data_IF_069368608591
#
_entry.id   IF_069368608591
#
_cell.length_a   1.000
_cell.length_b   1.000
_cell.length_c   1.000
_cell.angle_alpha   90.00
_cell.angle_beta   90.00
_cell.angle_gamma   90.00
#
_symmetry.space_group_name_H-M   'P 1'
#
loop_
_entity.id
_entity.type
_entity.pdbx_description
1 polymer ?
#
# COMPACT_ATOMS: atom_id res chain seq x y z
N UNK A 1 -21.79 37.06 77.36
CA UNK A 1 -21.83 37.49 76.23
C UNK A 1 -20.85 36.69 75.63
N UNK A 2 -21.76 35.64 74.67
CA UNK A 2 -21.30 34.52 73.82
C UNK A 2 -21.40 34.95 72.74
N UNK A 3 -20.26 35.40 72.25
CA UNK A 3 -20.15 35.11 70.60
C UNK A 3 -20.19 34.16 69.59
N UNK A 4 -20.99 33.71 68.90
CA UNK A 4 -21.47 32.76 67.96
C UNK A 4 -20.18 33.13 66.97
N UNK A 5 -19.57 31.99 66.07
CA UNK A 5 -18.64 32.10 65.17
C UNK A 5 -19.08 31.29 64.05
N UNK A 6 -19.67 32.04 63.61
CA UNK A 6 -20.14 31.31 62.19
C UNK A 6 -19.31 30.37 61.25
N UNK A 7 -19.09 29.43 60.70
CA UNK A 7 -18.33 28.80 59.90
C UNK A 7 -19.07 28.88 58.66
N UNK A 8 -18.42 29.31 57.64
CA UNK A 8 -19.35 29.34 56.22
C UNK A 8 -18.65 28.02 55.21
N UNK A 9 -19.37 27.08 55.16
CA UNK A 9 -18.75 26.27 54.48
C UNK A 9 -18.77 26.25 53.07
N UNK A 10 -17.75 26.85 52.17
CA UNK A 10 -17.31 26.59 50.69
C UNK A 10 -17.51 25.85 50.13
N UNK A 11 -18.84 24.72 49.75
CA UNK A 11 -18.81 24.08 48.79
C UNK A 11 -18.01 24.16 46.92
N UNK A 12 -16.62 23.19 47.12
CA UNK A 12 -16.53 24.05 45.65
C UNK A 12 -16.61 22.82 44.65
N UNK A 13 -17.82 23.10 43.71
CA UNK A 13 -18.47 22.43 42.64
C UNK A 13 -17.14 22.03 41.70
N UNK A 14 -16.62 20.91 41.44
CA UNK A 14 -15.77 20.29 40.97
C UNK A 14 -16.66 20.12 39.42
N UNK A 15 -15.80 21.03 38.35
CA UNK A 15 -17.27 20.81 36.96
C UNK A 15 -16.05 19.46 36.67
N UNK A 16 -16.21 18.35 36.21
CA UNK A 16 -15.13 17.75 35.43
C UNK A 16 -15.63 18.15 34.01
N UNK A 17 -14.84 18.78 33.41
CA UNK A 17 -14.54 19.11 32.10
C UNK A 17 -13.81 17.80 31.61
N UNK A 18 -14.87 17.32 30.70
CA UNK A 18 -15.12 16.40 29.33
C UNK A 18 -13.83 16.89 28.41
N UNK A 19 -13.01 16.41 28.29
CA UNK A 19 -11.95 16.79 27.46
C UNK A 19 -12.32 15.65 26.36
N UNK A 20 -13.39 16.73 24.94
CA UNK A 20 -13.99 15.67 24.04
C UNK A 20 -12.46 15.60 23.33
N UNK A 21 -12.03 13.85 22.99
CA UNK A 21 -11.21 13.44 22.26
C UNK A 21 -11.59 13.51 20.73
N UNK A 22 -11.35 15.11 20.06
CA UNK A 22 -11.31 15.49 19.00
C UNK A 22 -10.73 14.46 18.26
N UNK A 23 -11.16 13.18 17.76
CA UNK A 23 -10.48 12.63 16.92
C UNK A 23 -10.19 13.30 15.50
N UNK A 24 -8.92 13.07 15.09
CA UNK A 24 -7.98 14.02 14.10
C UNK A 24 -8.66 13.38 13.18
N UNK A 25 -9.31 14.28 11.98
CA UNK A 25 -10.20 14.25 10.38
C UNK A 25 -8.77 13.06 10.01
N UNK A 26 -9.26 11.54 9.99
CA UNK A 26 -8.32 10.77 9.13
C UNK A 26 -7.75 11.35 7.75
N UNK A 27 -6.61 11.35 7.41
CA UNK A 27 -6.59 11.76 5.89
C UNK A 27 -7.49 10.96 5.14
N UNK A 28 -8.15 11.35 4.60
CA UNK A 28 -9.28 10.88 3.62
C UNK A 28 -8.49 9.99 2.45
N UNK A 29 -8.81 8.61 2.72
CA UNK A 29 -7.90 7.86 2.15
C UNK A 29 -8.34 7.92 0.27
N UNK A 30 -6.86 8.35 -0.23
CA UNK A 30 -7.07 8.56 -1.73
C UNK A 30 -7.18 7.52 -2.55
N UNK A 31 -8.08 7.48 -3.58
CA UNK A 31 -8.11 6.31 -4.37
C UNK A 31 -7.34 6.26 -5.40
N UNK A 32 -6.66 5.15 -5.20
CA UNK A 32 -5.63 4.17 -6.12
C UNK A 32 -5.85 4.44 -7.60
N UNK A 33 -4.75 5.28 -8.20
CA UNK A 33 -4.69 5.91 -9.37
C UNK A 33 -4.81 4.17 -10.50
N UNK A 34 -5.60 4.31 -11.38
CA UNK A 34 -5.66 3.06 -12.19
C UNK A 34 -4.12 2.61 -12.65
N UNK A 35 -3.91 1.13 -13.37
CA UNK A 35 -2.99 1.17 -14.01
C UNK A 35 -3.04 0.44 -15.29
N UNK A 36 -3.94 1.27 -16.09
CA UNK A 36 -3.77 0.80 -17.19
C UNK A 36 -3.13 1.75 -18.32
N UNK A 37 -2.48 2.65 -17.77
CA UNK A 37 -1.50 3.55 -18.80
C UNK A 37 -0.48 2.81 -18.97
N UNK A 38 -0.02 1.74 -18.59
CA UNK A 38 1.46 0.96 -18.59
C UNK A 38 1.29 -0.05 -19.97
N UNK A 39 1.88 -0.52 -19.90
CA UNK A 39 2.41 -1.88 -20.77
C UNK A 39 3.39 -2.12 -21.61
N UNK A 40 3.82 -2.97 -22.21
CA UNK A 40 3.22 -4.68 -22.11
C UNK A 40 2.92 -5.13 -20.39
N UNK A 41 2.10 -6.11 -20.80
CA UNK A 41 1.46 -6.65 -19.39
C UNK A 41 2.34 -8.32 -19.66
N UNK A 42 2.67 -8.77 -18.59
CA UNK A 42 2.98 -10.66 -18.36
C UNK A 42 2.28 -10.71 -17.19
N UNK A 43 2.20 -12.21 -17.17
CA UNK A 43 1.64 -13.14 -16.09
C UNK A 43 0.16 -12.78 -16.12
N UNK A 44 -0.45 -12.45 -17.01
CA UNK A 44 -1.81 -11.59 -17.55
C UNK A 44 -2.55 -12.39 -18.71
N UNK A 45 -1.76 -13.04 -19.45
CA UNK A 45 -1.92 -13.24 -21.50
C UNK A 45 -2.33 -12.21 -22.32
N UNK A 46 -1.38 -11.26 -21.36
CA UNK A 46 -1.06 -10.21 -22.53
C UNK A 46 -2.55 -9.15 -21.83
N UNK A 47 -3.45 -9.26 -20.95
CA UNK A 47 -4.36 -8.21 -20.74
C UNK A 47 -3.99 -7.50 -19.77
N UNK A 48 -4.45 -6.51 -19.54
CA UNK A 48 -4.20 -5.01 -18.48
C UNK A 48 -5.13 -5.44 -17.76
N UNK A 49 -4.56 -5.21 -16.44
CA UNK A 49 -5.31 -4.96 -14.98
C UNK A 49 -5.24 -3.36 -14.52
N UNK A 50 -6.88 -3.57 -14.14
CA UNK A 50 -7.31 -2.26 -13.77
C UNK A 50 -7.47 -2.44 -12.57
N UNK A 51 -7.66 -1.00 -11.68
CA UNK A 51 -7.56 -1.12 -10.50
C UNK A 51 -9.20 -1.55 -9.88
N UNK A 52 -10.21 -0.49 -10.98
CA UNK A 52 -11.60 -1.15 -11.05
C UNK A 52 -12.02 -2.63 -11.25
N UNK A 53 -11.13 -3.07 -11.90
CA UNK A 53 -12.01 -4.91 -12.37
C UNK A 53 -11.07 -5.47 -11.30
N UNK A 54 -10.86 -5.08 -9.88
CA UNK A 54 -9.78 -5.66 -8.51
C UNK A 54 -10.81 -4.99 -7.98
N UNK A 55 -11.99 -4.50 -7.76
CA UNK A 55 -12.87 -4.40 -6.48
C UNK A 55 -13.19 -5.89 -5.71
N UNK A 56 -13.22 -5.28 -4.73
CA UNK A 56 -13.49 -6.41 -3.72
C UNK A 56 -12.29 -6.84 -3.22
N UNK A 57 -11.06 -7.13 -4.18
CA UNK A 57 -9.87 -7.34 -3.49
C UNK A 57 -8.99 -6.23 -3.03
N UNK A 58 -8.27 -6.97 -2.01
CA UNK A 58 -6.51 -6.26 -1.62
C UNK A 58 -5.74 -6.14 -2.52
N UNK A 59 -5.30 -5.28 -3.12
CA UNK A 59 -3.74 -4.72 -4.43
C UNK A 59 -2.81 -4.23 -3.28
N UNK A 60 -1.97 -4.99 -3.65
CA UNK A 60 -0.62 -4.34 -3.56
C UNK A 60 -0.02 -3.89 -4.88
N UNK A 61 0.31 -2.94 -5.40
CA UNK A 61 0.83 -2.53 -6.00
C UNK A 61 2.43 -1.94 -5.87
N UNK A 62 3.79 -2.59 -6.43
CA UNK A 62 4.89 -2.48 -6.08
C UNK A 62 5.70 -2.02 -7.35
N UNK A 63 6.47 -0.78 -6.77
CA UNK A 63 7.26 -0.25 -7.80
C UNK A 63 8.35 -1.07 -7.32
N UNK A 64 9.28 -1.37 -8.89
CA UNK A 64 10.30 -2.04 -8.95
C UNK A 64 11.03 -1.96 -10.65
N UNK A 65 11.84 -1.91 -10.36
CA UNK A 65 13.10 -2.95 -11.42
C UNK A 65 14.06 -3.55 -11.30
N UNK A 66 14.25 -3.99 -12.71
CA UNK A 66 15.04 -5.46 -12.79
C UNK A 66 16.69 -5.62 -11.89
N UNK A 67 16.90 -4.28 -12.25
CA UNK A 67 18.47 -3.91 -11.52
C UNK A 67 18.27 -3.38 -10.47
N UNK A 68 17.85 -3.01 -9.76
CA UNK A 68 17.21 -2.47 -8.41
C UNK A 68 17.75 -3.47 -7.32
N UNK A 69 19.23 -3.39 -6.86
CA UNK A 69 19.53 -3.92 -5.75
C UNK A 69 18.36 -4.21 -4.38
N UNK A 70 18.11 -3.24 -4.00
CA UNK A 70 16.95 -2.86 -3.34
C UNK A 70 15.54 -3.74 -3.44
N UNK A 71 15.36 -3.38 -4.94
CA UNK A 71 14.38 -4.33 -5.41
C UNK A 71 14.35 -6.21 -5.03
N UNK A 72 15.09 -6.58 -5.33
CA UNK A 72 15.51 -7.88 -5.35
C UNK A 72 15.56 -8.48 -3.86
N UNK A 73 16.38 -7.29 -3.10
CA UNK A 73 16.12 -7.27 -1.49
C UNK A 73 14.88 -7.98 -0.86
N UNK A 74 13.66 -7.42 -1.17
CA UNK A 74 12.43 -7.44 -0.93
C UNK A 74 11.50 -8.15 -1.60
N UNK A 75 12.11 -8.90 -3.38
CA UNK A 75 11.31 -10.30 -4.01
C UNK A 75 10.76 -11.41 -2.93
N UNK A 76 11.96 -11.51 -2.00
CA UNK A 76 11.36 -12.85 -1.47
C UNK A 76 10.24 -12.97 -0.51
N UNK A 77 9.94 -11.46 0.17
CA UNK A 77 8.50 -11.16 0.77
C UNK A 77 7.27 -11.20 -0.10
N UNK A 78 7.53 -10.31 -1.71
CA UNK A 78 6.61 -10.14 -2.68
C UNK A 78 5.91 -11.26 -2.64
N UNK A 79 7.37 -12.16 -3.41
CA UNK A 79 6.63 -14.00 -3.49
C UNK A 79 6.00 -14.85 -2.37
N UNK A 80 6.45 -14.49 -1.18
CA UNK A 80 5.77 -14.98 0.18
C UNK A 80 4.44 -14.31 0.00
N UNK A 81 3.72 -13.29 -0.03
CA UNK A 81 2.78 -12.77 0.32
C UNK A 81 1.75 -13.08 -0.39
N UNK A 82 2.07 -12.87 -1.84
CA UNK A 82 1.22 -13.60 -3.21
C UNK A 82 1.37 -14.94 -3.05
N UNK A 83 2.10 -15.73 -2.34
CA UNK A 83 1.89 -17.13 -2.30
C UNK A 83 0.78 -17.58 -1.03
N UNK A 84 0.75 -16.99 -0.37
CA UNK A 84 0.11 -17.01 0.61
C UNK A 84 -0.97 -16.21 1.09
N UNK A 85 -1.49 -15.24 0.08
CA UNK A 85 -2.68 -14.44 0.23
C UNK A 85 -3.37 -14.61 -0.87
N UNK A 86 -2.60 -14.90 -2.28
CA UNK A 86 -3.70 -14.93 -3.89
C UNK A 86 -4.95 -15.55 -3.55
N UNK A 87 -5.14 -16.43 -3.06
CA UNK A 87 -6.13 -17.24 -2.95
C UNK A 87 -7.30 -16.95 -1.86
N UNK A 88 -6.84 -15.63 -1.12
CA UNK A 88 -7.58 -14.96 -0.13
C UNK A 88 -8.42 -13.87 -0.53
N UNK A 89 -8.16 -13.44 -1.65
CA UNK A 89 -8.78 -12.42 -2.33
C UNK A 89 -7.19 -10.98 -2.49
N UNK A 90 -6.08 -11.11 -2.58
CA UNK A 90 -5.05 -10.74 -2.12
C UNK A 90 -4.16 -10.71 -3.55
N UNK A 91 -4.36 -9.32 -4.54
CA UNK A 91 -3.59 -9.56 -5.56
C UNK A 91 -2.42 -8.41 -5.67
N UNK A 92 -1.29 -8.97 -6.34
CA UNK A 92 0.09 -8.23 -6.15
C UNK A 92 0.21 -8.17 -7.93
N UNK A 93 0.60 -6.21 -8.08
CA UNK A 93 0.92 -6.70 -9.53
C UNK A 93 2.10 -5.16 -9.11
N UNK A 94 3.25 -5.73 -9.71
CA UNK A 94 4.56 -5.12 -10.07
C UNK A 94 4.29 -4.43 -11.71
N UNK A 95 4.98 -3.15 -10.96
CA UNK A 95 5.27 -1.79 -11.87
C UNK A 95 6.65 -1.91 -11.93
N UNK A 96 6.93 -2.53 -13.19
CA UNK A 96 8.50 -2.23 -13.66
C UNK A 96 8.67 -0.95 -14.64
N UNK A 97 9.04 0.32 -13.49
CA UNK A 97 9.68 1.80 -14.38
C UNK A 97 10.83 1.37 -14.46
N UNK A 98 11.49 1.34 -15.46
CA UNK A 98 12.92 1.40 -15.95
C UNK A 98 13.56 2.76 -14.99
N UNK A 99 14.89 2.42 -14.80
CA UNK A 99 15.95 3.27 -14.01
C UNK A 99 17.10 3.63 -15.27
N UNK A 100 17.28 2.57 -15.73
CA UNK A 100 18.21 2.55 -17.25
C UNK A 100 17.68 2.26 -18.01
N UNK A 101 18.14 3.00 -19.05
CA UNK A 101 17.03 2.93 -21.15
C UNK A 101 17.04 1.01 -21.30
N UNK A 102 17.98 0.29 -20.99
CA UNK A 102 18.29 -1.20 -20.84
C UNK A 102 16.95 -1.72 -20.39
N UNK A 103 16.88 -1.27 -19.35
CA UNK A 103 15.67 -2.11 -18.40
C UNK A 103 13.90 -1.89 -19.06
N UNK A 104 14.47 -0.63 -19.59
CA UNK A 104 12.64 -0.60 -21.24
C UNK A 104 12.62 -1.70 -21.69
N UNK A 105 13.53 -2.46 -21.89
CA UNK A 105 13.22 -3.47 -23.10
C UNK A 105 12.28 -4.50 -22.68
N UNK A 106 11.60 -5.25 -23.53
CA UNK A 106 10.67 -5.92 -23.26
C UNK A 106 11.03 -7.29 -23.06
N UNK A 107 12.29 -7.65 -23.68
CA UNK A 107 13.25 -9.08 -23.71
C UNK A 107 13.68 -9.04 -22.13
N UNK A 108 14.31 -7.91 -21.73
CA UNK A 108 14.90 -7.62 -20.67
C UNK A 108 13.81 -8.32 -18.96
N UNK A 109 12.80 -7.41 -19.16
CA UNK A 109 11.55 -7.50 -18.48
C UNK A 109 11.17 -9.22 -18.25
N UNK A 110 11.08 -9.50 -19.44
CA UNK A 110 10.80 -11.10 -19.85
C UNK A 110 11.69 -11.90 -19.18
N UNK A 111 13.12 -11.35 -19.25
CA UNK A 111 14.00 -12.50 -18.57
C UNK A 111 14.51 -12.50 -17.39
N UNK A 112 14.10 -11.10 -17.00
CA UNK A 112 13.89 -11.09 -15.23
C UNK A 112 12.67 -11.72 -14.90
N UNK A 113 11.55 -11.43 -14.96
CA UNK A 113 10.53 -12.19 -14.34
C UNK A 113 10.45 -13.98 -14.51
N UNK A 114 10.97 -14.43 -15.17
CA UNK A 114 12.03 -15.93 -15.32
C UNK A 114 12.90 -16.10 -14.84
N UNK A 115 13.77 -15.69 -14.58
CA UNK A 115 15.17 -15.47 -13.88
C UNK A 115 14.85 -15.68 -12.45
N UNK A 116 14.09 -14.76 -12.12
CA UNK A 116 13.74 -14.47 -10.66
C UNK A 116 12.06 -15.15 -10.24
N UNK A 117 11.49 -15.78 -10.92
CA UNK A 117 10.50 -16.30 -10.67
C UNK A 117 9.34 -16.22 -10.01
N UNK A 118 9.34 -14.45 -10.85
CA UNK A 118 8.17 -13.61 -10.48
C UNK A 118 6.55 -14.40 -11.21
N UNK A 119 5.96 -15.18 -10.57
CA UNK A 119 4.37 -15.52 -10.92
C UNK A 119 3.13 -14.38 -10.68
N UNK A 120 3.39 -12.95 -10.41
CA UNK A 120 2.42 -12.27 -10.53
C UNK A 120 2.20 -11.20 -11.69
N UNK A 121 0.87 -10.93 -11.82
CA UNK A 121 1.17 -9.69 -12.66
C UNK A 121 2.15 -8.70 -12.68
N UNK A 122 2.68 -8.36 -13.77
CA UNK A 122 3.85 -7.25 -13.76
C UNK A 122 3.32 -6.37 -15.07
N UNK A 123 3.38 -5.07 -15.35
CA UNK A 123 3.47 -4.14 -16.27
C UNK A 123 4.23 -3.65 -16.39
N UNK A 124 4.81 -3.26 -17.95
CA UNK A 124 6.26 -2.20 -18.24
C UNK A 124 5.45 -0.83 -17.41
N UNK A 125 5.67 0.48 -17.00
CA UNK A 125 6.02 1.76 -17.10
C UNK A 125 6.40 2.65 -17.65
N UNK A 126 6.99 1.93 -18.97
CA UNK A 126 8.61 2.80 -19.45
C UNK A 126 8.25 4.63 -19.70
N UNK A 127 6.76 4.94 -19.71
CA UNK A 127 6.20 6.56 -19.83
C UNK A 127 6.61 7.33 -18.60
N UNK A 128 6.30 6.42 -17.17
CA UNK A 128 6.17 6.79 -15.90
C UNK A 128 4.89 7.29 -15.84
N UNK A 129 3.50 6.60 -16.25
CA UNK A 129 2.63 7.26 -16.29
C UNK A 129 2.21 6.64 -14.76
N UNK A 130 2.10 5.31 -14.60
CA UNK A 130 2.08 5.03 -13.19
C UNK A 130 2.67 5.53 -12.25
N UNK A 131 4.38 5.25 -12.55
CA UNK A 131 4.58 6.09 -11.28
C UNK A 131 4.72 7.55 -11.04
N UNK A 132 4.14 8.55 -11.35
CA UNK A 132 3.79 9.27 -12.05
C UNK A 132 2.35 9.97 -11.19
N UNK A 133 1.39 9.20 -11.21
CA UNK A 133 -0.28 8.89 -11.05
C UNK A 133 0.18 8.49 -9.66
N UNK A 134 1.03 7.59 -9.31
CA UNK A 134 1.39 7.93 -7.46
C UNK A 134 1.76 8.17 -6.79
N UNK A 135 2.87 9.30 -7.52
CA UNK A 135 3.46 9.85 -6.80
C UNK A 135 4.41 9.55 -6.48
N UNK A 136 5.16 8.66 -7.04
CA UNK A 136 6.12 7.56 -6.46
C UNK A 136 7.12 8.22 -7.09
N UNK A 137 8.49 8.40 -6.19
CA UNK A 137 9.75 8.57 -6.03
C UNK A 137 11.09 7.87 -6.02
N UNK A 138 10.78 6.23 -5.61
CA UNK A 138 11.40 5.61 -5.25
C UNK A 138 12.03 3.92 -5.27
N UNK A 139 12.87 3.60 -5.67
CA UNK A 139 12.67 2.12 -5.73
C UNK A 139 13.16 1.00 -4.47
N UNK A 140 12.47 0.47 -3.73
CA UNK A 140 11.24 -0.04 -4.11
C UNK A 140 10.39 0.84 -3.11
N UNK A 141 8.95 1.00 -3.47
CA UNK A 141 7.88 1.30 -3.15
C UNK A 141 6.63 0.25 -3.52
N UNK A 142 5.97 -0.16 -1.97
CA UNK A 142 4.87 -0.80 -1.67
C UNK A 142 3.35 0.26 -1.74
N UNK A 143 2.59 -0.13 -2.67
CA UNK A 143 1.03 0.50 -2.17
C UNK A 143 0.14 -0.38 -2.06
N UNK A 144 -0.65 -0.24 -0.62
CA UNK A 144 -1.69 -1.17 -0.41
C UNK A 144 -3.10 -1.20 -0.87
N UNK A 145 -3.89 -1.42 -1.08
CA UNK A 145 -5.29 -0.69 -1.87
C UNK A 145 -6.44 -1.46 -1.04
N UNK A 146 -7.29 -1.21 -0.67
CA UNK A 146 -8.40 -1.98 -0.25
C UNK A 146 -9.38 -2.55 -0.72
N UNK A 147 -10.28 -2.97 -0.65
CA UNK A 147 -11.11 -3.53 -1.54
C UNK A 147 -12.22 -2.19 -2.12
N UNK A 148 -12.41 -1.23 -1.45
CA UNK A 148 -12.98 -0.47 -1.81
C UNK A 148 -12.25 0.57 -3.22
N UNK A 149 -10.81 0.68 -3.45
CA UNK A 149 -9.81 0.98 -4.19
C UNK A 149 -9.40 1.97 -3.83
N UNK A 150 -9.10 2.17 -2.60
CA UNK A 150 -8.37 3.37 -1.57
C UNK A 150 -6.68 2.84 -1.07
N UNK A 151 -6.27 3.79 -1.17
CA UNK A 151 -4.63 3.64 -0.75
C UNK A 151 -4.78 3.64 0.60
N UNK A 152 -4.05 2.26 1.38
CA UNK A 152 -4.73 2.52 2.83
C UNK A 152 -3.33 2.49 3.44
N UNK A 153 -1.96 1.74 2.53
CA UNK A 153 -1.12 2.00 3.45
C UNK A 153 0.27 1.84 2.09
N UNK A 154 1.63 2.92 2.70
CA UNK A 154 2.59 2.68 1.31
C UNK A 154 3.57 2.98 2.31
N UNK A 155 4.80 1.54 1.92
CA UNK A 155 5.71 1.40 2.10
C UNK A 155 7.32 1.96 0.95
N UNK A 156 8.58 2.50 1.56
CA UNK A 156 9.34 2.78 0.55
C UNK A 156 10.60 2.17 1.05
N UNK A 157 11.37 1.35 0.36
CA UNK A 157 12.41 0.75 0.55
C UNK A 157 12.03 -0.26 1.12
N UNK A 158 13.29 -0.80 2.11
CA UNK A 158 13.10 -2.41 2.44
C UNK A 158 12.55 -2.25 3.67
N UNK A 159 13.10 -3.40 4.21
CA UNK A 159 12.69 -3.70 6.04
C UNK A 159 10.92 -3.62 5.94
N UNK A 160 10.80 -3.51 7.91
CA UNK A 160 9.15 -2.96 8.12
C UNK A 160 7.86 -4.26 7.54
N UNK A 161 8.79 -5.78 6.98
CA UNK A 161 8.18 -6.45 6.66
C UNK A 161 7.06 -7.73 7.36
N UNK A 162 7.01 -7.49 8.66
CA UNK A 162 5.89 -8.08 9.67
C UNK A 162 4.75 -6.81 9.24
N UNK A 163 5.10 -5.31 9.77
CA UNK A 163 4.37 -4.57 9.53
C UNK A 163 3.01 -4.30 8.23
N UNK A 164 4.23 -4.16 7.18
CA UNK A 164 3.41 -5.14 5.64
C UNK A 164 2.35 -6.46 5.73
N UNK A 165 3.08 -7.20 6.12
CA UNK A 165 2.00 -8.08 6.10
C UNK A 165 0.96 -7.81 7.14
N UNK A 166 0.88 -7.52 8.26
CA UNK A 166 -0.15 -7.15 9.47
C UNK A 166 -1.31 -6.46 8.69
N UNK A 167 -0.74 -5.55 7.48
CA UNK A 167 -1.44 -4.32 6.81
C UNK A 167 -2.15 -5.18 5.69
N UNK A 168 -1.45 -6.08 5.18
CA UNK A 168 -2.24 -7.22 4.14
C UNK A 168 -3.49 -7.47 5.00
N UNK A 169 -3.02 -8.44 5.92
CA UNK A 169 -4.12 -9.09 6.79
C UNK A 169 -5.40 -8.35 7.29
N UNK A 170 -4.71 -7.47 7.60
CA UNK A 170 -5.88 -6.88 8.50
C UNK A 170 -7.21 -6.12 7.21
N UNK A 171 -6.30 -5.44 5.95
CA UNK A 171 -7.37 -5.64 4.80
C UNK A 171 -7.68 -6.02 4.46
N UNK A 172 -7.47 -7.79 4.19
CA UNK A 172 -7.97 -8.63 3.66
C UNK A 172 -9.25 -9.01 4.80
N UNK A 173 -9.35 -9.35 6.29
CA UNK A 173 -10.57 -9.17 6.97
C UNK A 173 -11.78 -8.08 6.95
N UNK A 174 -11.58 -7.23 6.48
CA UNK A 174 -12.17 -5.84 5.97
C UNK A 174 -13.68 -6.33 5.53
N UNK A 175 -14.47 -5.93 6.21
CA UNK A 175 -15.86 -6.83 5.42
C UNK A 175 -15.93 -5.30 3.92
N UNK A 176 -16.75 -5.87 2.67
CA UNK A 176 -16.85 -5.19 1.56
C UNK A 176 -18.17 -4.37 1.90
#
# INVERSE_FOLDING_TARGET
MRTLLVVSSCVAVLTAGMLGLHALPGLAAANAPDLAGGGPWFNTDGRPVTIASLRGKVVGVEMWTAGCENCLNVLPYMKQWYAKYHGQGFVLVGVHTPEFAHEGKVEYVRAAIARLGIAYPVVMDNDYRIWNAYHNAYWPALYLVDKHGQIRYTHVGEGEYDVTERQIAALLSEKI
#
